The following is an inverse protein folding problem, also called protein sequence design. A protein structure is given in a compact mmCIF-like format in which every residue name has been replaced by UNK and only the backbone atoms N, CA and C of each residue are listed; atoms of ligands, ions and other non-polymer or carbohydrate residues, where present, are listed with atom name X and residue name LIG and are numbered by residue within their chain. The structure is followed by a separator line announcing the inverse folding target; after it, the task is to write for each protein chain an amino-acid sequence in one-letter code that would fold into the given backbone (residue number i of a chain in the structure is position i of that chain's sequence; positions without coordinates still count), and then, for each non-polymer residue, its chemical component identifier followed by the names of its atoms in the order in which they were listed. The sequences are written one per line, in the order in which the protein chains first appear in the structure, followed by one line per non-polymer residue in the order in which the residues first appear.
data_IF_014087765945
#
_entry.id   IF_014087765945
#
_cell.length_a   1.000
_cell.length_b   1.000
_cell.length_c   1.000
_cell.angle_alpha   90.00
_cell.angle_beta   90.00
_cell.angle_gamma   90.00
#
_symmetry.space_group_name_H-M   'P 1'
#
loop_
_entity.id
_entity.type
_entity.pdbx_description
1 polymer ?
#
# COMPACT_ATOMS: atom_id res chain seq x y z
N UNK A 1 -27.62 34.22 72.68
CA UNK A 1 -27.09 33.22 72.12
C UNK A 1 -27.15 33.49 69.96
N UNK A 2 -26.33 32.40 69.74
CA UNK A 2 -26.09 32.87 68.12
C UNK A 2 -25.23 33.96 68.13
N UNK A 3 -24.08 34.02 66.85
CA UNK A 3 -23.79 33.00 66.10
C UNK A 3 -22.21 33.17 66.23
N UNK A 4 -21.57 32.01 66.70
CA UNK A 4 -19.43 31.87 66.47
C UNK A 4 -19.91 30.61 65.05
N UNK A 5 -20.67 30.40 64.04
CA UNK A 5 -20.57 29.68 62.97
C UNK A 5 -19.81 29.46 61.32
N UNK A 6 -18.87 30.61 61.49
CA UNK A 6 -18.09 31.28 60.26
C UNK A 6 -16.93 31.01 59.86
N UNK A 7 -16.34 30.37 60.68
CA UNK A 7 -14.89 29.62 60.33
C UNK A 7 -14.80 28.41 60.27
N UNK A 8 -15.96 27.67 61.16
CA UNK A 8 -15.70 25.72 60.56
C UNK A 8 -15.96 25.77 59.12
N UNK A 9 -16.67 26.43 58.60
CA UNK A 9 -17.34 26.37 57.22
C UNK A 9 -16.47 26.11 55.90
N UNK A 10 -15.42 27.14 56.03
CA UNK A 10 -14.16 27.42 55.39
C UNK A 10 -13.27 26.43 55.14
N UNK A 11 -13.51 25.67 56.46
CA UNK A 11 -12.34 24.62 56.20
C UNK A 11 -13.38 23.36 55.66
N UNK A 12 -14.16 23.44 55.86
CA UNK A 12 -15.19 22.13 54.61
C UNK A 12 -14.71 22.12 53.11
N UNK A 13 -14.95 23.99 53.01
CA UNK A 13 -14.90 24.18 51.67
C UNK A 13 -13.54 24.03 51.38
N UNK A 14 -12.57 24.09 52.33
CA UNK A 14 -10.86 24.35 51.55
C UNK A 14 -10.31 22.22 51.83
N UNK A 15 -11.85 21.48 51.98
CA UNK A 15 -10.94 20.25 52.38
C UNK A 15 -11.70 19.42 50.80
N UNK A 16 -12.89 20.13 50.82
CA UNK A 16 -14.04 19.75 49.46
C UNK A 16 -13.12 20.35 48.04
N UNK A 17 -12.25 21.07 48.06
CA UNK A 17 -11.42 21.77 47.23
C UNK A 17 -10.38 20.91 47.05
N UNK A 18 -9.46 20.22 48.06
CA UNK A 18 -8.58 19.80 48.21
C UNK A 18 -9.11 18.14 47.72
N UNK A 19 -10.15 17.71 47.65
CA UNK A 19 -10.45 16.71 47.20
C UNK A 19 -10.79 16.83 45.71
N UNK A 20 -11.52 17.88 44.90
CA UNK A 20 -11.34 18.17 43.43
C UNK A 20 -10.06 17.85 42.90
N UNK A 21 -9.24 19.00 43.80
CA UNK A 21 -7.44 19.40 42.96
C UNK A 21 -6.84 17.85 42.91
N UNK A 22 -7.13 16.87 44.28
CA UNK A 22 -6.37 15.58 44.20
C UNK A 22 -7.04 14.67 43.16
N UNK A 23 -8.02 14.54 42.67
CA UNK A 23 -9.15 13.86 41.40
C UNK A 23 -8.62 14.29 40.13
N UNK A 24 -8.55 16.10 39.97
CA UNK A 24 -7.64 16.15 39.27
C UNK A 24 -6.39 16.24 38.78
N UNK A 25 -5.94 15.55 39.70
CA UNK A 25 -4.10 15.48 39.71
C UNK A 25 -4.16 13.76 39.23
N UNK A 26 -4.81 12.93 39.89
CA UNK A 26 -5.26 11.71 39.90
C UNK A 26 -5.61 11.51 38.35
N UNK A 27 -6.59 12.11 37.62
CA UNK A 27 -7.03 12.11 36.11
C UNK A 27 -6.01 12.47 35.33
N UNK A 28 -5.25 13.18 35.25
CA UNK A 28 -3.98 14.53 34.42
C UNK A 28 -2.44 13.31 34.58
N UNK A 29 -2.84 12.74 35.44
CA UNK A 29 -1.54 11.83 35.83
C UNK A 29 -2.09 10.54 35.02
N UNK A 30 -3.35 9.67 35.28
CA UNK A 30 -3.49 8.91 34.05
C UNK A 30 -3.79 9.03 32.80
N UNK A 31 -4.03 10.06 32.08
CA UNK A 31 -4.36 10.85 31.37
C UNK A 31 -3.02 10.76 30.28
N UNK A 32 -1.66 11.29 31.15
CA UNK A 32 -0.89 11.09 30.69
C UNK A 32 0.08 9.81 30.48
N UNK A 33 -0.05 9.00 31.42
CA UNK A 33 0.59 7.31 31.39
C UNK A 33 -0.30 7.12 30.24
N UNK A 34 -1.64 7.22 30.04
CA UNK A 34 -2.17 6.41 28.89
C UNK A 34 -1.98 6.89 27.61
N UNK A 35 -1.39 8.07 27.50
CA UNK A 35 -1.35 9.01 26.61
C UNK A 35 -0.25 8.57 26.15
N UNK A 36 0.78 8.36 26.89
CA UNK A 36 2.48 8.70 27.02
C UNK A 36 3.13 8.28 25.64
N UNK A 37 2.31 7.39 24.42
CA UNK A 37 2.97 7.67 23.03
C UNK A 37 2.99 8.91 22.38
N UNK A 38 1.83 9.90 22.88
CA UNK A 38 1.38 10.88 21.91
C UNK A 38 2.87 12.07 22.78
N UNK A 39 3.26 11.69 23.96
CA UNK A 39 4.19 12.66 24.65
C UNK A 39 5.74 12.76 24.68
N UNK A 40 6.15 11.59 23.55
CA UNK A 40 7.42 11.73 22.69
C UNK A 40 7.78 12.49 21.66
N UNK A 41 8.77 12.60 22.04
CA UNK A 41 9.39 13.79 20.93
C UNK A 41 8.96 13.07 19.22
N UNK A 42 8.52 14.19 18.79
CA UNK A 42 8.10 13.57 17.57
C UNK A 42 6.76 12.45 17.17
N UNK A 43 6.14 12.33 17.79
CA UNK A 43 5.12 11.09 18.01
C UNK A 43 4.93 10.75 16.54
N UNK A 44 4.29 11.28 15.79
CA UNK A 44 4.14 11.28 13.88
C UNK A 44 5.22 10.47 14.09
N UNK A 45 6.40 10.88 13.84
CA UNK A 45 7.44 9.76 13.27
C UNK A 45 8.02 8.38 13.93
N UNK A 46 7.25 8.30 15.17
CA UNK A 46 7.29 6.85 16.12
C UNK A 46 6.26 6.54 16.10
N UNK A 47 5.21 6.49 14.78
CA UNK A 47 4.13 5.80 14.95
C UNK A 47 4.12 4.54 13.57
N UNK A 48 3.57 3.33 14.25
CA UNK A 48 3.80 2.32 12.93
C UNK A 48 3.10 2.47 11.75
N UNK A 49 2.07 3.80 11.48
CA UNK A 49 1.60 4.20 10.18
C UNK A 49 2.42 4.98 8.99
N UNK A 50 3.76 5.35 10.22
CA UNK A 50 4.45 6.07 9.67
C UNK A 50 5.59 5.12 8.86
N UNK A 51 5.63 4.15 9.65
CA UNK A 51 6.36 3.18 9.30
C UNK A 51 5.81 2.56 7.94
N UNK A 52 4.77 2.36 7.69
CA UNK A 52 3.65 1.52 6.49
C UNK A 52 3.79 2.55 5.52
N UNK A 53 3.82 4.28 5.39
CA UNK A 53 4.04 4.96 5.14
C UNK A 53 5.67 5.20 4.12
N UNK A 54 6.29 5.00 5.17
CA UNK A 54 7.73 4.78 4.05
C UNK A 54 7.68 3.71 3.62
N UNK A 55 7.65 2.43 4.21
CA UNK A 55 7.29 1.15 3.50
C UNK A 55 7.06 1.31 2.37
N UNK A 56 6.19 1.53 2.18
CA UNK A 56 5.09 1.80 0.62
C UNK A 56 5.85 3.02 -0.49
N UNK A 57 6.60 4.21 0.74
CA UNK A 57 7.48 4.75 -0.47
C UNK A 57 8.66 4.13 -1.03
N UNK A 58 9.30 3.17 0.03
CA UNK A 58 10.83 2.34 -0.17
C UNK A 58 10.04 1.33 -1.28
N UNK A 59 8.91 0.62 -1.14
CA UNK A 59 8.71 -0.12 -2.14
C UNK A 59 8.72 0.80 -3.77
N UNK A 60 8.25 1.34 -3.79
CA UNK A 60 7.50 2.60 -4.97
C UNK A 60 9.29 2.82 -5.63
N UNK A 61 10.07 3.47 -4.67
CA UNK A 61 10.96 3.54 -5.14
C UNK A 61 12.22 2.60 -5.60
N UNK A 62 11.88 0.81 -5.19
CA UNK A 62 12.41 -0.20 -5.80
C UNK A 62 11.86 -0.21 -7.19
N UNK A 63 10.36 -0.54 -7.01
CA UNK A 63 10.05 -0.64 -8.67
C UNK A 63 10.60 0.36 -9.38
N UNK A 64 10.38 1.86 -9.00
CA UNK A 64 10.75 3.22 -9.89
C UNK A 64 11.83 2.91 -10.25
N UNK A 65 13.62 2.29 -9.62
CA UNK A 65 14.58 2.53 -10.16
C UNK A 65 15.15 0.84 -10.20
N UNK A 66 14.43 -0.15 -10.44
CA UNK A 66 14.81 -1.11 -10.58
C UNK A 66 13.89 -2.26 -11.30
N UNK A 67 12.41 -2.30 -11.18
CA UNK A 67 11.70 -2.88 -11.46
C UNK A 67 11.46 -2.27 -13.30
N UNK A 68 11.67 -0.55 -13.20
CA UNK A 68 11.41 0.03 -14.43
C UNK A 68 12.37 0.53 -14.64
N UNK A 69 13.39 0.26 -14.44
CA UNK A 69 14.88 1.21 -14.89
C UNK A 69 14.88 0.75 -16.48
N UNK A 70 14.76 2.02 -16.81
CA UNK A 70 14.90 2.36 -18.16
C UNK A 70 13.81 1.97 -19.33
N UNK A 71 12.44 1.63 -18.68
CA UNK A 71 10.92 1.70 -19.04
C UNK A 71 11.18 2.58 -20.03
N UNK A 72 11.08 2.66 -21.27
CA UNK A 72 9.93 2.75 -22.51
C UNK A 72 9.34 2.32 -23.05
N UNK A 73 8.23 3.09 -23.09
CA UNK A 73 6.58 2.51 -23.58
C UNK A 73 7.04 2.44 -24.69
N UNK A 74 7.45 2.64 -25.73
CA UNK A 74 7.33 3.02 -27.35
C UNK A 74 8.07 0.99 -27.73
N UNK A 75 8.43 0.31 -26.70
CA UNK A 75 9.35 -0.87 -26.30
C UNK A 75 8.47 -1.80 -25.59
N UNK A 76 7.64 -1.17 -24.51
CA UNK A 76 6.88 -2.31 -23.73
C UNK A 76 6.85 -3.50 -24.14
N UNK A 77 5.71 -3.71 -25.22
CA UNK A 77 4.97 -4.37 -26.00
C UNK A 77 6.72 -5.16 -26.22
N UNK A 78 7.22 -5.46 -26.79
CA UNK A 78 8.82 -6.36 -27.01
C UNK A 78 9.30 -6.43 -26.32
N UNK A 79 9.30 -5.76 -24.63
CA UNK A 79 9.54 -6.17 -23.94
C UNK A 79 8.94 -7.40 -22.75
N UNK A 80 7.49 -7.59 -23.19
CA UNK A 80 6.98 -8.83 -22.80
C UNK A 80 7.58 -10.07 -22.69
N UNK A 81 7.40 -10.53 -22.10
CA UNK A 81 8.38 -12.18 -21.53
C UNK A 81 7.27 -13.42 -22.22
N UNK A 82 8.21 -13.85 -22.18
CA UNK A 82 7.06 -15.15 -22.70
C UNK A 82 6.11 -15.75 -20.98
N UNK A 83 6.69 -15.92 -20.68
CA UNK A 83 5.91 -16.25 -19.18
C UNK A 83 5.06 -15.11 -19.02
N UNK A 84 5.04 -14.01 -18.73
CA UNK A 84 4.00 -12.54 -18.71
C UNK A 84 2.50 -13.56 -19.64
N UNK A 85 2.90 -13.34 -20.74
CA UNK A 85 2.20 -14.10 -21.92
C UNK A 85 1.53 -15.47 -21.86
N UNK A 86 2.66 -16.41 -21.42
CA UNK A 86 1.65 -17.67 -21.07
C UNK A 86 0.67 -17.30 -19.79
N UNK A 87 1.59 -16.85 -19.01
CA UNK A 87 -0.08 -16.81 -17.20
C UNK A 87 -1.36 -15.62 -17.89
N UNK A 88 -0.57 -14.81 -18.63
CA UNK A 88 -2.04 -14.14 -18.96
C UNK A 88 -2.85 -14.94 -20.01
N UNK A 89 -2.18 -15.91 -21.05
CA UNK A 89 -3.27 -16.27 -21.88
C UNK A 89 -4.12 -17.79 -21.14
N UNK A 90 -3.28 -18.47 -19.79
CA UNK A 90 -3.46 -19.01 -19.13
C UNK A 90 -5.19 -18.33 -17.92
N UNK A 91 -5.01 -17.12 -17.87
CA UNK A 91 -6.11 -16.72 -17.02
C UNK A 91 -7.47 -16.75 -17.97
N UNK A 92 -7.03 -15.92 -19.20
CA UNK A 92 -7.95 -16.88 -20.04
C UNK A 92 -8.79 -17.81 -20.55
N UNK A 93 -7.96 -18.85 -20.68
CA UNK A 93 -8.14 -20.00 -20.43
C UNK A 93 -8.87 -20.36 -19.94
N UNK A 94 -8.61 -20.45 -18.02
CA UNK A 94 -9.55 -20.39 -17.42
C UNK A 94 -10.89 -19.88 -17.17
N UNK A 95 -11.07 -18.35 -17.33
CA UNK A 95 -12.20 -18.09 -17.29
C UNK A 95 -13.00 -18.60 -18.58
N UNK A 96 -12.77 -18.71 -19.53
CA UNK A 96 -13.35 -19.45 -20.92
C UNK A 96 -13.95 -20.54 -20.02
N UNK A 97 -13.15 -21.83 -19.32
CA UNK A 97 -13.42 -22.71 -18.85
C UNK A 97 -14.17 -23.10 -18.06
N UNK A 98 -14.22 -21.88 -17.01
CA UNK A 98 -15.64 -21.66 -15.87
C UNK A 98 -16.89 -20.92 -16.45
N UNK A 99 -16.32 -19.95 -17.32
CA UNK A 99 -18.05 -19.95 -18.33
C UNK A 99 -18.45 -20.91 -18.99
N UNK A 100 -17.70 -21.71 -19.24
CA UNK A 100 -18.50 -23.10 -20.13
C UNK A 100 -18.82 -23.92 -19.17
N UNK A 101 -18.52 -23.84 -18.06
CA UNK A 101 -19.00 -24.84 -17.07
C UNK A 101 -20.32 -24.53 -16.74
N UNK A 102 -20.02 -22.92 -16.07
CA UNK A 102 -21.67 -22.11 -15.87
C UNK A 102 -22.70 -22.55 -16.74
N UNK A 103 -22.39 -22.09 -18.24
CA UNK A 103 -23.66 -22.55 -19.03
C UNK A 103 -23.81 -24.01 -19.15
N UNK A 104 -22.83 -24.82 -19.09
CA UNK A 104 -23.17 -26.52 -19.12
C UNK A 104 -24.20 -26.51 -17.71
N UNK A 105 -24.05 -25.93 -16.79
CA UNK A 105 -24.67 -26.43 -15.69
C UNK A 105 -26.16 -25.33 -15.43
N UNK A 106 -26.30 -24.48 -15.71
CA UNK A 106 -27.69 -23.81 -16.36
C UNK A 106 -28.40 -24.59 -17.23
N UNK A 107 -27.76 -24.97 -18.35
CA UNK A 107 -28.59 -25.76 -19.60
C UNK A 107 -28.98 -27.64 -18.72
N UNK A 108 -27.69 -28.09 -18.10
CA UNK A 108 -28.02 -29.37 -17.44
C UNK A 108 -29.59 -29.88 -17.27
N UNK A 109 -30.23 -28.93 -16.18
CA UNK A 109 -31.49 -29.30 -15.66
C UNK A 109 -32.40 -28.82 -16.27
N UNK A 110 -32.74 -28.04 -17.11
CA UNK A 110 -33.08 -27.49 -18.23
C UNK A 110 -33.43 -28.67 -19.62
N UNK A 111 -32.61 -29.25 -20.26
CA UNK A 111 -32.50 -30.31 -21.54
C UNK A 111 -32.70 -31.29 -20.79
N UNK A 112 -32.61 -31.79 -19.56
CA UNK A 112 -32.77 -33.05 -18.55
C UNK A 112 -34.70 -32.97 -18.66
N UNK A 113 -34.90 -31.92 -18.20
CA UNK A 113 -36.60 -31.96 -17.97
C UNK A 113 -37.35 -31.66 -19.41
N UNK A 114 -36.54 -31.48 -20.60
CA UNK A 114 -37.60 -31.02 -21.37
C UNK A 114 -37.54 -32.52 -22.51
N UNK A 115 -35.98 -33.00 -22.26
CA UNK A 115 -36.15 -34.53 -22.74
C UNK A 115 -36.85 -35.67 -22.33
N UNK A 116 -37.37 -35.22 -20.81
CA UNK A 116 -38.68 -36.65 -20.33
C UNK A 116 -40.05 -36.11 -21.00
N UNK A 117 -40.24 -34.86 -21.75
CA UNK A 117 -41.30 -34.33 -21.96
C UNK A 117 -41.67 -34.82 -23.77
N UNK A 118 -40.82 -35.56 -24.63
CA UNK A 118 -40.92 -35.53 -25.92
C UNK A 118 -41.12 -34.42 -26.69
N UNK A 119 -40.76 -33.06 -26.74
CA UNK A 119 -40.87 -31.84 -26.75
C UNK A 119 -39.83 -31.72 -27.47
N UNK A 120 -39.25 -32.18 -28.01
CA UNK A 120 -38.18 -32.35 -29.69
C UNK A 120 -37.93 -30.86 -30.16
N UNK A 121 -38.86 -29.91 -30.30
CA UNK A 121 -38.91 -28.83 -31.27
C UNK A 121 -38.02 -27.48 -29.60
N UNK A 122 -38.57 -28.03 -28.46
CA UNK A 122 -37.86 -26.95 -27.55
C UNK A 122 -36.49 -27.70 -27.42
N UNK A 123 -36.58 -28.95 -27.21
CA UNK A 123 -35.15 -29.74 -26.95
C UNK A 123 -34.67 -28.76 -27.76
N UNK A 124 -34.59 -29.19 -28.95
CA UNK A 124 -33.18 -28.19 -30.60
C UNK A 124 -33.51 -26.77 -29.86
N UNK A 125 -34.30 -26.26 -29.79
CA UNK A 125 -34.23 -24.35 -29.31
C UNK A 125 -33.01 -24.19 -28.23
N UNK A 126 -33.36 -25.12 -27.09
CA UNK A 126 -32.54 -24.70 -26.12
C UNK A 126 -31.29 -25.43 -26.62
N UNK A 127 -30.89 -26.80 -27.38
CA UNK A 127 -29.31 -26.94 -27.36
C UNK A 127 -28.84 -25.82 -28.62
N UNK A 128 -29.59 -25.19 -29.28
CA UNK A 128 -28.95 -24.18 -30.22
C UNK A 128 -28.98 -23.03 -28.96
N UNK A 129 -29.59 -22.53 -28.76
CA UNK A 129 -29.40 -21.45 -27.72
C UNK A 129 -27.71 -21.57 -26.57
N UNK A 130 -27.81 -22.68 -25.92
CA UNK A 130 -26.78 -23.38 -25.11
C UNK A 130 -25.74 -22.92 -26.05
N UNK A 131 -25.45 -23.65 -27.64
CA UNK A 131 -24.39 -23.63 -28.75
C UNK A 131 -23.43 -22.51 -29.06
N UNK A 132 -24.83 -21.07 -28.95
CA UNK A 132 -24.71 -20.31 -30.00
C UNK A 132 -24.16 -19.21 -28.12
N UNK A 133 -24.55 -19.24 -26.58
CA UNK A 133 -24.03 -18.80 -25.52
C UNK A 133 -22.30 -19.34 -25.65
N UNK A 134 -22.23 -20.55 -25.81
CA UNK A 134 -20.78 -20.86 -25.27
C UNK A 134 -19.75 -20.61 -26.43
N UNK A 135 -20.29 -20.29 -27.61
CA UNK A 135 -19.38 -19.87 -28.88
C UNK A 135 -19.53 -18.57 -28.60
N UNK A 136 -19.87 -17.64 -27.82
CA UNK A 136 -20.38 -16.11 -27.91
C UNK A 136 -18.90 -16.21 -26.61
N UNK A 137 -18.56 -16.82 -25.84
CA UNK A 137 -17.83 -16.73 -24.86
C UNK A 137 -16.65 -16.84 -24.88
N UNK A 138 -16.28 -18.21 -26.09
CA UNK A 138 -15.04 -18.26 -26.62
C UNK A 138 -14.44 -17.47 -27.45
N UNK A 139 -15.48 -16.59 -28.58
CA UNK A 139 -15.18 -15.13 -29.01
C UNK A 139 -14.88 -14.56 -28.23
N UNK A 140 -15.19 -14.12 -27.19
CA UNK A 140 -15.13 -12.25 -26.42
C UNK A 140 -14.00 -12.85 -25.73
N UNK A 141 -13.55 -13.69 -25.45
CA UNK A 141 -12.19 -14.10 -24.50
C UNK A 141 -11.00 -14.34 -25.27
N UNK A 142 -11.32 -15.07 -26.39
CA UNK A 142 -10.21 -15.48 -27.60
C UNK A 142 -9.16 -14.41 -27.74
N UNK A 143 -8.17 -13.90 -27.00
CA UNK A 143 -7.24 -12.72 -27.59
C UNK A 143 -6.04 -13.50 -28.31
N UNK A 144 -6.02 -12.70 -29.48
CA UNK A 144 -4.37 -13.02 -30.47
C UNK A 144 -3.16 -12.50 -29.37
N UNK A 145 -1.85 -13.25 -29.53
CA UNK A 145 -0.58 -13.15 -28.95
C UNK A 145 -0.19 -11.25 -28.85
N UNK A 146 -0.72 -10.72 -30.09
CA UNK A 146 -0.07 -9.29 -30.66
C UNK A 146 -1.30 -8.27 -28.90
N UNK A 147 -2.81 -8.72 -29.01
CA UNK A 147 -3.55 -8.25 -27.63
C UNK A 147 -3.07 -8.09 -26.80
N UNK A 148 -2.77 -9.51 -26.39
CA UNK A 148 -2.04 -9.46 -24.99
C UNK A 148 -0.67 -9.41 -24.66
N UNK A 149 -0.11 -9.27 -25.37
CA UNK A 149 1.24 -7.97 -25.53
C UNK A 149 0.99 -6.38 -25.64
N UNK A 150 0.19 -6.21 -25.88
CA UNK A 150 -0.71 -4.42 -26.18
C UNK A 150 -1.31 -4.64 -24.21
N UNK A 151 -1.92 -5.52 -24.07
CA UNK A 151 -2.68 -5.24 -22.51
C UNK A 151 -1.63 -5.43 -22.06
N UNK A 152 -0.55 -6.14 -21.36
CA UNK A 152 0.49 -6.29 -20.83
C UNK A 152 0.89 -4.99 -20.52
N UNK A 153 1.51 -4.52 -22.09
CA UNK A 153 2.22 -2.95 -21.93
C UNK A 153 1.71 -2.03 -21.51
N UNK A 154 -0.15 -1.89 -21.91
CA UNK A 154 -0.80 -1.01 -20.86
C UNK A 154 -0.94 -0.80 -19.75
N UNK A 155 -0.73 -2.05 -19.33
CA UNK A 155 -0.79 -2.63 -17.68
C UNK A 155 0.88 -2.24 -16.81
N UNK A 156 1.54 -2.35 -17.62
CA UNK A 156 2.80 -2.23 -16.97
C UNK A 156 3.17 -0.34 -17.57
N UNK A 157 2.98 -0.17 -18.04
CA UNK A 157 2.49 2.09 -18.23
C UNK A 157 1.90 2.42 -17.55
N UNK A 158 0.85 1.84 -17.34
CA UNK A 158 -0.32 2.76 -16.38
C UNK A 158 0.41 2.12 -14.36
N UNK A 159 0.82 0.93 -14.51
CA UNK A 159 1.76 1.08 -13.13
C UNK A 159 2.82 1.90 -13.00
N UNK A 160 3.55 1.91 -14.06
CA UNK A 160 5.01 3.00 -14.03
C UNK A 160 4.38 4.32 -13.65
N UNK A 161 3.47 5.02 -14.31
CA UNK A 161 3.19 5.86 -14.41
C UNK A 161 2.32 6.44 -12.62
N UNK A 162 1.95 5.75 -12.50
CA UNK A 162 0.76 5.70 -10.82
C UNK A 162 2.56 5.55 -9.87
N UNK A 163 3.06 4.94 -10.02
CA UNK A 163 4.40 4.57 -9.18
C UNK A 163 4.97 6.19 -9.37
N UNK A 164 5.50 6.58 -10.43
CA UNK A 164 6.10 8.16 -10.39
C UNK A 164 5.12 9.11 -9.88
N UNK A 165 4.15 8.93 -9.71
CA UNK A 165 3.02 10.01 -9.81
C UNK A 165 3.19 10.20 -8.06
N UNK A 166 3.15 8.51 -6.96
CA UNK A 166 3.03 8.60 -6.20
C UNK A 166 4.27 8.82 -5.42
N UNK A 167 5.57 8.81 -5.63
CA UNK A 167 7.23 9.38 -5.98
C UNK A 167 7.04 10.94 -5.83
N UNK A 168 6.70 11.33 -6.90
CA UNK A 168 6.52 12.59 -6.92
C UNK A 168 5.40 13.59 -6.19
N UNK A 169 4.49 12.85 -5.80
CA UNK A 169 3.37 13.70 -4.88
C UNK A 169 4.23 14.15 -3.37
N UNK A 170 4.99 13.06 -2.84
CA UNK A 170 5.86 13.12 -1.45
C UNK A 170 6.77 14.29 -1.47
N UNK A 171 6.86 15.34 -2.03
CA UNK A 171 8.10 16.45 -2.14
C UNK A 171 9.06 16.38 -1.14
N UNK A 172 8.45 16.53 0.13
CA UNK A 172 8.97 16.23 1.13
C UNK A 172 9.40 15.10 2.04
N UNK A 173 9.93 13.94 0.69
CA UNK A 173 10.62 13.04 1.45
C UNK A 173 11.64 12.80 0.44
N UNK A 174 12.76 13.63 0.89
CA UNK A 174 13.92 13.39 -0.17
C UNK A 174 14.96 11.79 1.20
N UNK A 175 15.50 11.23 -0.45
CA UNK A 175 16.22 9.89 0.00
C UNK A 175 17.66 10.04 -0.31
N UNK A 176 18.09 9.34 -0.03
CA UNK A 176 19.75 9.41 -0.73
C UNK A 176 19.76 7.39 -0.13
N UNK A 177 19.88 6.42 -1.18
CA UNK A 177 19.63 5.31 -1.32
C UNK A 177 20.63 4.89 -2.10
N UNK A 178 21.94 3.81 -1.21
CA UNK A 178 23.19 3.10 -2.19
C UNK A 178 22.49 1.57 -1.91
N UNK A 179 23.16 1.26 -3.42
CA UNK A 179 22.71 -0.29 -3.20
C UNK A 179 24.23 -0.62 -3.21
N UNK A 180 24.29 -1.81 -2.06
CA UNK A 180 25.27 -2.25 -1.71
C UNK A 180 26.07 -3.07 -2.11
N UNK A 181 25.56 -3.37 -3.11
CA UNK A 181 26.34 -4.57 -4.15
C UNK A 181 26.48 -4.25 -5.15
N UNK A 182 25.74 -3.30 -6.15
CA UNK A 182 26.58 -2.71 -7.48
C UNK A 182 26.74 -1.30 -7.04
N UNK A 183 26.61 -0.31 -5.89
CA UNK A 183 27.21 0.91 -5.65
C UNK A 183 26.27 1.63 -6.35
N UNK A 184 25.61 1.43 -7.16
CA UNK A 184 24.33 2.46 -7.53
C UNK A 184 23.65 2.73 -6.72
N UNK A 185 23.97 4.71 -6.66
CA UNK A 185 23.01 5.31 -5.93
C UNK A 185 21.83 5.82 -6.66
N UNK A 186 20.61 5.91 -5.66
CA UNK A 186 19.45 6.11 -6.16
C UNK A 186 19.41 7.64 -5.32
N UNK A 187 18.80 8.72 -5.53
CA UNK A 187 18.55 9.82 -4.81
C UNK A 187 17.46 10.83 -5.46
N UNK A 188 16.91 11.83 -5.17
CA UNK A 188 16.21 12.73 -5.73
C UNK A 188 16.95 14.06 -4.89
N UNK A 189 18.03 14.34 -4.29
CA UNK A 189 18.81 15.00 -3.97
C UNK A 189 19.43 15.72 -5.34
N UNK A 190 19.55 17.20 -5.02
CA UNK A 190 21.16 17.79 -5.57
C UNK A 190 22.02 16.86 -5.87
N UNK A 191 22.65 16.99 -6.80
CA UNK A 191 24.15 16.48 -6.86
C UNK A 191 24.92 17.06 -6.44
N UNK A 192 25.95 16.09 -5.63
CA UNK A 192 27.23 16.23 -5.14
C UNK A 192 26.46 17.02 -3.98
N UNK A 193 25.29 16.93 -3.24
CA UNK A 193 25.25 17.25 -1.75
C UNK A 193 25.81 16.66 -0.90
N UNK A 194 26.37 17.12 0.25
CA UNK A 194 26.79 17.02 1.40
C UNK A 194 25.43 16.60 2.43
N UNK A 195 25.47 14.87 2.08
CA UNK A 195 23.91 14.43 3.11
C UNK A 195 24.01 14.76 4.20
N UNK A 196 24.71 14.22 5.70
CA UNK A 196 24.94 14.94 6.88
C UNK A 196 24.94 16.37 7.11
N UNK A 197 25.45 17.27 6.18
CA UNK A 197 25.11 18.70 6.44
C UNK A 197 23.48 19.12 6.02
N UNK A 198 22.93 17.96 4.88
CA UNK A 198 21.71 18.29 4.31
C UNK A 198 20.71 17.97 5.35
N UNK A 199 20.94 16.83 6.32
CA UNK A 199 20.00 16.48 7.30
C UNK A 199 19.75 17.59 8.35
N UNK A 200 21.35 17.94 8.86
CA UNK A 200 21.14 18.70 9.73
C UNK A 200 20.60 20.17 9.79
N UNK A 201 20.48 20.49 8.58
CA UNK A 201 20.10 21.84 7.60
C UNK A 201 18.76 21.79 7.84
N UNK A 202 18.18 21.02 6.38
CA UNK A 202 17.08 20.92 6.08
C UNK A 202 15.88 19.80 6.59
N UNK A 203 16.58 19.09 7.34
CA UNK A 203 15.41 18.13 7.92
C UNK A 203 14.28 18.03 9.17
N UNK A 204 12.84 17.77 9.10
CA UNK A 204 12.64 17.69 10.43
C UNK A 204 13.02 16.67 11.17
N UNK A 205 12.70 14.97 10.61
CA UNK A 205 13.46 14.17 10.35
C UNK A 205 14.44 13.46 9.61
N UNK A 206 15.31 12.45 9.92
CA UNK A 206 15.54 11.74 9.34
C UNK A 206 15.98 9.92 9.97
N UNK A 207 15.75 9.34 8.98
CA UNK A 207 16.25 7.42 9.55
C UNK A 207 17.42 7.05 8.35
N UNK A 208 18.34 6.32 9.20
CA UNK A 208 19.31 5.47 8.57
C UNK A 208 19.45 4.53 8.31
N UNK A 209 19.19 3.81 7.17
CA UNK A 209 19.28 1.97 7.29
C UNK A 209 20.51 1.73 6.76
N UNK A 210 20.74 0.39 7.47
CA UNK A 210 20.65 -0.74 8.17
C UNK A 210 20.25 0.20 9.30
N UNK A 211 18.96 -0.13 10.07
CA UNK A 211 19.12 0.15 11.35
C UNK A 211 20.48 -0.67 12.63
N UNK A 212 20.60 0.87 13.50
CA UNK A 212 21.78 0.30 14.20
C UNK A 212 21.71 -0.41 15.54
N UNK A 213 20.28 -0.43 16.17
CA UNK A 213 19.97 -0.65 16.82
C UNK A 213 19.13 -1.82 17.79
N UNK A 214 18.30 -2.80 18.34
CA UNK A 214 17.02 -3.04 18.81
C UNK A 214 16.30 -2.50 19.02
N UNK A 215 16.57 -0.82 19.50
CA UNK A 215 15.73 -0.50 20.23
C UNK A 215 14.81 0.30 19.43
N UNK A 216 14.60 -0.23 18.03
CA UNK A 216 13.61 0.98 17.01
C UNK A 216 12.91 -0.20 16.71
N UNK A 217 11.97 -0.78 17.33
CA UNK A 217 10.50 -1.50 16.98
C UNK A 217 9.58 -0.87 15.84
N UNK A 218 10.36 0.43 15.75
CA UNK A 218 9.40 1.14 14.78
C UNK A 218 10.33 1.29 13.50
N UNK A 219 10.00 1.14 12.52
CA UNK A 219 10.82 0.58 11.18
C UNK A 219 11.42 -0.90 10.48
N UNK A 220 10.99 -2.01 11.69
CA UNK A 220 11.45 -2.78 11.16
C UNK A 220 11.06 -3.91 9.79
N UNK A 221 9.84 -3.59 9.45
CA UNK A 221 9.25 -3.64 8.56
C UNK A 221 9.95 -3.22 6.99
N UNK A 222 9.88 -1.94 7.38
CA UNK A 222 10.76 -0.88 6.20
C UNK A 222 12.11 -1.58 6.02
N UNK A 223 12.90 -1.84 7.47
CA UNK A 223 14.63 -2.20 7.29
C UNK A 223 14.58 -3.73 6.91
N UNK A 224 13.81 -4.73 6.65
CA UNK A 224 13.53 -5.73 6.51
C UNK A 224 13.75 -5.55 4.88
N UNK A 225 12.78 -4.63 4.20
CA UNK A 225 12.43 -4.47 3.07
C UNK A 225 13.71 -4.09 1.79
N UNK A 226 14.35 -3.00 2.95
CA UNK A 226 15.49 -2.65 2.40
C UNK A 226 16.71 -3.30 2.46
N UNK A 227 17.01 -4.53 3.22
CA UNK A 227 18.08 -5.23 3.43
C UNK A 227 17.66 -6.13 2.30
N UNK A 228 16.30 -6.78 2.26
CA UNK A 228 16.19 -7.93 1.16
C UNK A 228 16.22 -7.08 -0.22
N UNK A 229 16.51 -5.39 -0.27
CA UNK A 229 16.89 -5.15 -1.71
C UNK A 229 18.78 -4.61 -1.72
N UNK A 230 19.42 -5.24 -0.78
CA UNK A 230 20.79 -4.83 -0.32
C UNK A 230 20.69 -3.19 -0.64
N UNK A 231 19.35 -2.49 -0.02
CA UNK A 231 19.78 -1.11 -0.04
C UNK A 231 20.06 -0.93 1.52
N UNK A 232 21.08 0.82 1.21
CA UNK A 232 21.73 1.24 2.56
C UNK A 232 21.32 2.57 2.11
N UNK A 233 21.04 3.64 3.41
CA UNK A 233 21.20 5.29 3.01
C UNK A 233 20.01 5.69 4.14
N UNK A 234 19.78 6.67 3.33
CA UNK A 234 18.52 7.96 4.50
C UNK A 234 17.10 8.15 3.54
N UNK A 235 16.51 8.10 4.63
CA UNK A 235 15.15 8.66 4.37
C UNK A 235 15.27 9.84 5.35
N UNK A 236 14.79 11.03 4.67
CA UNK A 236 14.98 12.65 4.94
C UNK A 236 13.50 13.20 4.63
N UNK A 237 12.46 13.59 5.71
CA UNK A 237 11.46 14.59 5.70
C UNK A 237 11.96 15.90 5.76
N UNK A 238 11.70 16.83 4.64
CA UNK A 238 12.58 17.79 5.03
C UNK A 238 11.35 19.16 5.81
N UNK A 239 11.95 20.44 5.76
CA UNK A 239 11.10 21.29 6.83
C UNK A 239 10.36 22.27 6.11
N UNK A 240 10.83 22.22 4.57
CA UNK A 240 10.08 22.86 3.69
C UNK A 240 9.60 22.31 3.06
N UNK A 241 8.00 22.13 2.86
CA UNK A 241 7.56 21.56 1.84
C UNK A 241 7.34 22.27 0.66
N UNK A 242 7.80 23.07 -0.09
CA UNK A 242 8.05 24.17 -0.70
C UNK A 242 8.62 23.72 -1.80
N UNK A 243 9.44 22.96 -1.73
CA UNK A 243 10.62 22.35 -2.89
C UNK A 243 10.35 21.78 -4.07
#
# INVERSE_FOLDING_TARGET
MVIKSKNKFIYIICFIVGIYMLSLSFLTGYDLIKNKRYLVKAPYFNNPEFDMEIYSYCSNLYNFHITYKNFDYKVAENKVTREQLANLKLFYEDMIKNSQNDIGNRYISILSAVAQSDDKDKFTKLTQEKNKELKEVEKENTKTEAELRKEIALWSYNDYKNIKKAIESKKEIKYYIKNSLTKEVYTNLAPKTNIDSYIKNNSIYSISFPLKSDNTKNFLETNNLLNSFNWEGNIIITKDFNS
#
